data_IF_422010373039
#
_entry.id   IF_422010373039
#
_cell.length_a   1.000
_cell.length_b   1.000
_cell.length_c   1.000
_cell.angle_alpha   90.00
_cell.angle_beta   90.00
_cell.angle_gamma   90.00
#
_symmetry.space_group_name_H-M   'P 1'
#
loop_
_entity.id
_entity.type
_entity.pdbx_description
1 polymer ?
#
# COMPACT_ATOMS: atom_id res chain seq x y z
N UNK A 1 5.06 25.78 -20.28
CA UNK A 1 6.12 24.95 -20.47
C UNK A 1 6.03 24.00 -19.24
N UNK A 2 5.46 22.58 -19.75
CA UNK A 2 5.24 22.13 -18.42
C UNK A 2 6.78 21.21 -19.01
N UNK A 3 7.50 20.40 -17.52
CA UNK A 3 8.82 19.56 -17.69
C UNK A 3 8.77 18.53 -17.27
N UNK A 4 8.17 17.27 -18.07
CA UNK A 4 8.15 16.04 -17.70
C UNK A 4 9.26 15.32 -18.10
N UNK A 5 9.73 14.56 -17.21
CA UNK A 5 11.41 13.57 -17.58
C UNK A 5 12.31 14.32 -18.20
N UNK A 6 12.59 16.12 -18.32
CA UNK A 6 13.62 16.58 -18.40
C UNK A 6 13.68 17.00 -20.00
N UNK A 7 12.24 16.45 -20.34
CA UNK A 7 12.05 17.37 -21.98
C UNK A 7 10.80 18.36 -21.98
N UNK A 8 11.46 19.12 -22.75
CA UNK A 8 10.45 20.44 -23.18
C UNK A 8 9.40 20.05 -24.13
N UNK A 9 7.75 19.89 -22.88
CA UNK A 9 7.10 18.99 -23.44
C UNK A 9 5.53 20.34 -24.01
N UNK A 10 5.37 20.10 -25.19
CA UNK A 10 4.33 21.36 -25.90
C UNK A 10 2.79 20.65 -24.84
N UNK A 11 2.03 21.79 -24.20
CA UNK A 11 0.61 21.65 -23.89
C UNK A 11 -0.19 20.39 -24.34
N UNK A 12 0.10 19.92 -26.22
CA UNK A 12 -0.76 19.19 -26.89
C UNK A 12 0.08 17.90 -26.63
N UNK A 13 1.62 17.77 -26.18
CA UNK A 13 1.36 16.25 -25.83
C UNK A 13 1.46 16.29 -24.75
N UNK A 14 1.56 16.96 -23.87
CA UNK A 14 1.10 16.46 -22.29
C UNK A 14 -0.53 16.01 -21.95
N UNK A 15 -0.90 16.92 -22.87
CA UNK A 15 -3.10 16.36 -22.89
C UNK A 15 -2.95 15.26 -23.76
N UNK A 16 -2.54 14.93 -24.82
CA UNK A 16 -2.35 13.63 -25.27
C UNK A 16 -2.12 12.25 -24.31
N UNK A 17 -0.82 12.53 -23.99
CA UNK A 17 -0.36 11.65 -22.84
C UNK A 17 -1.13 11.63 -21.72
N UNK A 18 -1.55 12.51 -21.21
CA UNK A 18 -3.02 12.22 -19.95
C UNK A 18 -4.18 11.20 -20.40
N UNK A 19 -4.80 11.87 -21.80
CA UNK A 19 -5.68 11.07 -22.48
C UNK A 19 -5.09 9.24 -22.23
N UNK A 20 -4.28 9.27 -23.14
CA UNK A 20 -3.54 7.76 -23.29
C UNK A 20 -3.83 7.39 -22.24
N UNK A 21 -2.87 7.67 -20.87
CA UNK A 21 -3.10 6.99 -20.22
C UNK A 21 -3.98 6.72 -18.66
N UNK A 22 -4.93 7.62 -19.22
CA UNK A 22 -6.80 7.93 -19.10
C UNK A 22 -7.61 6.38 -18.96
N UNK A 23 -7.35 6.26 -20.64
CA UNK A 23 -7.79 5.58 -21.17
C UNK A 23 -7.06 4.19 -21.20
N UNK A 24 -5.83 4.18 -20.82
CA UNK A 24 -5.17 2.43 -20.30
C UNK A 24 -5.66 2.66 -19.30
N UNK A 25 -5.64 3.37 -17.96
CA UNK A 25 -6.04 2.62 -17.06
C UNK A 25 -7.93 2.16 -16.99
N UNK A 26 -8.38 2.82 -17.73
CA UNK A 26 -9.93 2.27 -17.98
C UNK A 26 -10.33 0.93 -18.90
N UNK A 27 -9.19 0.77 -19.16
CA UNK A 27 -9.34 -0.45 -19.70
C UNK A 27 -8.42 -1.94 -19.10
N UNK A 28 -8.12 -1.04 -18.27
CA UNK A 28 -7.09 -2.49 -17.45
C UNK A 28 -7.73 -2.60 -16.04
N UNK A 29 -9.06 -1.26 -15.84
CA UNK A 29 -10.25 -1.89 -14.63
C UNK A 29 -11.06 -2.86 -15.33
N UNK A 30 -11.31 -2.54 -16.25
CA UNK A 30 -11.77 -3.46 -16.79
C UNK A 30 -11.67 -5.14 -17.23
N UNK A 31 -10.62 -5.22 -17.51
CA UNK A 31 -9.91 -6.20 -17.68
C UNK A 31 -9.83 -6.83 -15.86
N UNK A 32 -9.07 -5.93 -15.16
CA UNK A 32 -9.48 -6.70 -13.76
C UNK A 32 -11.13 -6.98 -13.61
N UNK A 33 -12.31 -6.69 -13.88
CA UNK A 33 -13.45 -7.20 -13.26
C UNK A 33 -13.83 -8.34 -14.23
N UNK A 34 -13.36 -8.32 -15.46
CA UNK A 34 -13.78 -9.61 -15.97
C UNK A 34 -13.33 -10.71 -15.63
N UNK A 35 -11.90 -10.79 -14.89
CA UNK A 35 -11.10 -11.69 -14.67
C UNK A 35 -11.00 -12.21 -12.81
N UNK A 36 -12.56 -11.95 -12.60
CA UNK A 36 -12.94 -12.81 -11.05
C UNK A 36 -12.87 -13.47 -11.11
N UNK A 37 -11.56 -14.43 -10.93
CA UNK A 37 -11.78 -15.95 -10.72
C UNK A 37 -12.94 -16.30 -9.43
N UNK A 38 -13.55 -17.25 -9.13
CA UNK A 38 -14.47 -17.78 -8.06
C UNK A 38 -13.78 -17.25 -6.71
N UNK A 39 -14.27 -16.68 -5.89
CA UNK A 39 -14.18 -16.10 -4.49
C UNK A 39 -12.86 -17.29 -4.05
N UNK A 40 -11.48 -16.98 -3.98
CA UNK A 40 -10.42 -17.08 -2.95
C UNK A 40 -11.02 -16.62 -1.82
N UNK A 41 -11.42 -17.32 -0.88
CA UNK A 41 -12.07 -16.86 0.87
C UNK A 41 -11.45 -15.62 0.48
N UNK A 42 -12.35 -14.58 0.38
CA UNK A 42 -12.34 -12.94 0.65
C UNK A 42 -12.13 -12.70 1.78
N UNK A 43 -11.44 -11.74 2.13
CA UNK A 43 -11.18 -11.57 3.53
C UNK A 43 -12.51 -10.53 4.17
N UNK A 44 -13.22 -11.06 5.32
CA UNK A 44 -14.47 -10.83 5.10
C UNK A 44 -14.42 -9.61 6.33
N UNK A 45 -15.25 -8.47 6.97
CA UNK A 45 -14.76 -7.70 7.51
C UNK A 45 -15.02 -7.86 8.73
N UNK A 46 -14.39 -7.35 9.36
CA UNK A 46 -14.37 -7.68 10.73
C UNK A 46 -15.57 -7.07 11.07
N UNK A 47 -16.57 -7.35 12.29
CA UNK A 47 -17.75 -6.70 12.71
C UNK A 47 -17.04 -6.01 14.02
N UNK A 48 -18.24 -4.73 14.49
CA UNK A 48 -17.85 -4.26 15.72
C UNK A 48 -17.89 -4.96 16.93
N UNK A 49 -17.16 -4.83 17.76
CA UNK A 49 -16.15 -3.43 17.76
C UNK A 49 -14.86 -3.41 17.13
N UNK A 50 -14.09 -4.77 16.62
CA UNK A 50 -13.02 -4.97 15.68
C UNK A 50 -12.82 -4.16 14.67
N UNK A 51 -11.40 -3.65 14.77
CA UNK A 51 -10.70 -3.55 13.34
C UNK A 51 -9.75 -4.11 12.80
N UNK A 52 -9.40 -4.01 11.56
CA UNK A 52 -8.56 -4.25 10.96
C UNK A 52 -6.97 -3.98 10.83
N UNK A 53 -6.24 -4.52 11.21
CA UNK A 53 -4.41 -3.86 11.34
C UNK A 53 -3.64 -4.92 9.67
N UNK A 54 -3.65 -3.93 8.73
CA UNK A 54 -2.59 -4.72 8.15
C UNK A 54 -0.64 -4.32 8.52
N UNK A 55 0.22 -4.87 8.11
CA UNK A 55 1.21 -4.29 8.36
C UNK A 55 1.87 -5.17 7.28
N UNK A 56 3.15 -4.98 6.63
CA UNK A 56 4.65 -5.46 6.13
C UNK A 56 6.14 -4.58 6.13
N UNK A 57 6.34 -5.31 5.96
CA UNK A 57 8.20 -4.77 6.42
C UNK A 57 9.21 -4.58 4.84
N UNK A 58 9.43 -3.59 4.62
CA UNK A 58 10.65 -3.17 3.56
C UNK A 58 11.67 -3.82 4.17
N UNK A 59 12.26 -4.56 3.28
CA UNK A 59 13.71 -5.31 3.54
C UNK A 59 15.15 -4.13 2.52
N UNK A 60 16.12 -3.59 3.56
CA UNK A 60 17.04 -3.56 2.53
C UNK A 60 18.47 -3.89 2.87
N UNK A 61 18.79 -5.01 1.83
CA UNK A 61 19.53 -6.11 2.02
C UNK A 61 21.25 -5.28 2.22
N UNK A 62 21.48 -4.77 1.41
CA UNK A 62 22.60 -3.53 1.56
C UNK A 62 23.20 -3.20 3.02
N UNK A 63 21.83 -2.17 3.42
CA UNK A 63 22.09 -1.75 4.40
C UNK A 63 21.31 -2.08 6.05
N UNK A 64 21.44 -3.58 5.58
CA UNK A 64 20.28 -4.41 6.62
C UNK A 64 19.32 -3.06 7.55
N UNK A 65 18.29 -2.93 6.78
CA UNK A 65 17.77 -2.02 7.32
C UNK A 65 16.15 -2.75 6.89
N UNK A 66 15.04 -2.03 7.68
CA UNK A 66 13.49 -2.81 7.34
C UNK A 66 12.92 -1.27 7.64
N UNK A 67 12.06 -1.62 7.13
CA UNK A 67 10.76 -0.41 7.05
C UNK A 67 9.45 -1.31 7.60
N UNK A 68 8.78 -1.06 8.91
CA UNK A 68 7.41 -1.38 8.70
C UNK A 68 6.74 -0.21 8.40
N UNK A 69 5.36 -0.94 7.70
CA UNK A 69 4.50 0.19 7.79
C UNK A 69 3.26 -1.14 8.28
N UNK A 70 2.56 0.71 9.11
CA UNK A 70 0.95 -0.53 9.67
C UNK A 70 -0.32 0.52 9.35
N UNK A 71 -1.47 0.15 9.20
CA UNK A 71 -2.46 0.95 8.38
C UNK A 71 -3.50 0.22 9.21
N UNK A 72 -4.62 0.90 10.14
CA UNK A 72 -5.68 0.52 10.98
C UNK A 72 -7.06 0.55 10.31
N UNK A 73 -7.68 0.43 9.48
CA UNK A 73 -8.73 0.44 9.65
C UNK A 73 -10.04 -0.29 10.09
N UNK A 74 -11.20 0.63 9.71
CA UNK A 74 -12.38 0.41 10.49
C UNK A 74 -13.79 -1.03 10.19
N UNK A 75 -14.58 -1.37 10.23
CA UNK A 75 -15.50 -2.29 9.69
C UNK A 75 -15.88 -1.33 8.44
N UNK A 76 -16.31 -0.26 8.07
CA UNK A 76 -16.49 0.23 6.88
C UNK A 76 -15.55 0.23 5.57
N UNK A 77 -14.03 -0.14 6.48
CA UNK A 77 -12.78 -0.44 5.54
C UNK A 77 -11.71 1.17 5.27
N UNK A 78 -12.61 2.14 6.06
CA UNK A 78 -12.13 2.90 6.13
C UNK A 78 -10.78 3.56 7.17
N UNK A 79 -10.00 4.19 6.66
CA UNK A 79 -7.97 4.40 7.48
C UNK A 79 -8.55 5.00 8.94
N UNK A 80 -8.43 4.54 10.26
CA UNK A 80 -8.60 5.51 11.30
C UNK A 80 -6.80 5.74 11.50
N UNK A 81 -5.83 5.40 11.17
CA UNK A 81 -4.62 5.72 11.32
C UNK A 81 -3.82 4.80 11.14
N UNK A 82 -2.49 4.74 10.65
CA UNK A 82 -1.02 4.52 10.09
C UNK A 82 0.09 4.82 10.84
N UNK A 83 1.26 4.12 10.87
CA UNK A 83 1.91 4.51 11.25
C UNK A 83 3.35 4.01 10.32
N UNK A 84 4.52 4.50 10.48
CA UNK A 84 5.69 3.74 9.39
C UNK A 84 7.09 3.25 11.03
N UNK A 85 7.57 3.01 11.35
CA UNK A 85 8.82 2.37 12.18
C UNK A 85 9.94 1.84 11.06
N UNK A 86 11.31 2.68 11.71
CA UNK A 86 12.01 2.17 10.81
C UNK A 86 13.16 1.38 11.76
N UNK A 87 14.07 0.55 11.45
CA UNK A 87 14.72 -0.80 11.86
C UNK A 87 15.94 -0.54 11.32
N UNK A 88 16.82 -0.37 11.98
CA UNK A 88 18.43 -1.08 12.20
C UNK A 88 18.79 -2.40 12.19
N UNK A 89 20.17 -3.08 11.53
CA UNK A 89 20.48 -4.11 12.05
C UNK A 89 19.36 -5.66 12.23
N UNK A 90 18.96 -5.23 10.84
CA UNK A 90 17.82 -6.20 10.62
C UNK A 90 18.33 -7.60 9.57
N UNK A 91 18.83 -8.74 9.87
CA UNK A 91 19.72 -9.78 9.51
C UNK A 91 19.01 -10.17 7.93
N UNK A 92 17.76 -10.68 8.13
CA UNK A 92 17.51 -10.81 6.77
C UNK A 92 15.89 -10.57 6.88
N UNK A 93 15.01 -10.79 5.20
CA UNK A 93 13.31 -9.95 5.28
C UNK A 93 12.45 -10.85 6.59
N UNK A 94 13.02 -12.06 6.61
CA UNK A 94 12.12 -12.62 7.34
C UNK A 94 12.08 -11.99 8.71
N UNK A 95 13.34 -11.80 9.31
CA UNK A 95 13.34 -11.05 10.67
C UNK A 95 12.61 -9.75 10.57
N UNK A 96 12.85 -8.47 9.39
CA UNK A 96 11.66 -7.49 8.77
C UNK A 96 10.39 -8.09 9.33
N UNK A 97 10.30 -9.03 8.34
CA UNK A 97 8.58 -9.44 8.56
C UNK A 97 8.00 -9.74 10.15
N UNK A 98 8.51 -10.40 10.95
CA UNK A 98 8.67 -10.71 12.26
C UNK A 98 8.43 -9.58 13.36
N UNK A 99 9.06 -8.72 13.13
CA UNK A 99 9.03 -7.25 13.45
C UNK A 99 8.01 -6.35 13.34
N UNK A 100 7.29 -6.83 12.08
CA UNK A 100 6.10 -5.48 11.54
C UNK A 100 5.03 -5.66 12.82
N UNK A 101 4.76 -7.15 13.53
CA UNK A 101 3.96 -7.58 14.37
C UNK A 101 3.56 -6.74 15.10
N UNK A 102 5.04 -6.88 16.26
CA UNK A 102 5.16 -6.42 17.52
C UNK A 102 4.39 -4.23 17.60
N UNK A 103 5.00 -3.78 16.49
CA UNK A 103 4.95 -2.16 16.11
C UNK A 103 3.51 -2.34 15.69
N UNK A 104 2.61 -3.03 15.29
CA UNK A 104 1.16 -3.38 14.86
C UNK A 104 0.26 -3.27 15.74
N UNK A 105 0.69 -4.29 17.10
CA UNK A 105 -0.11 -4.41 18.95
C UNK A 105 0.01 -2.90 19.17
N UNK A 106 1.40 -2.14 19.01
CA UNK A 106 1.55 -1.14 19.97
C UNK A 106 0.42 0.02 19.66
N UNK A 107 0.34 0.18 18.03
CA UNK A 107 -0.70 1.36 17.43
C UNK A 107 -1.93 1.29 17.63
N UNK A 108 -2.76 -0.36 17.76
CA UNK A 108 -3.83 -0.87 17.92
C UNK A 108 -3.92 0.27 19.49
N UNK A 109 -3.29 0.23 20.68
CA UNK A 109 -3.60 0.89 21.68
C UNK A 109 -4.01 2.42 22.05
N UNK A 110 -3.37 3.14 20.18
CA UNK A 110 -2.82 4.52 20.39
C UNK A 110 -4.18 4.88 19.47
N UNK A 111 -4.84 4.00 19.24
CA UNK A 111 -6.63 4.16 17.89
C UNK A 111 -7.45 3.74 18.71
N UNK A 112 -7.34 3.30 19.64
CA UNK A 112 -9.21 2.03 20.15
C UNK A 112 -9.40 3.30 21.88
#
# INVERSE_FOLDING_TARGET
>A
MLIHEWLEQSVQEVSTFVQSYVRELVVLMERLISHQQPLAERWSVPQTPFTKVNFDAGFSRENRESTTGVVIRNHQGLVMGSCTHFNRNISDPFSAEAMSWPYSLLEIWVFA
#
